data_IF_181364610446
#
_entry.id   IF_181364610446
#
_cell.length_a   1.000
_cell.length_b   1.000
_cell.length_c   1.000
_cell.angle_alpha   90.00
_cell.angle_beta   90.00
_cell.angle_gamma   90.00
#
_symmetry.space_group_name_H-M   'P 1'
#
loop_
_entity.id
_entity.type
_entity.pdbx_description
1 polymer ?
#
# COMPACT_ATOMS: atom_id res chain seq x y z
N UNK A 1 -12.02 -16.60 4.71
CA UNK A 1 -11.16 -15.43 6.39
C UNK A 1 -10.88 -14.84 5.95
N UNK A 2 -10.33 -14.39 7.29
CA UNK A 2 -10.21 -12.70 7.40
C UNK A 2 -8.92 -12.59 7.19
N UNK A 3 -8.42 -11.04 7.22
CA UNK A 3 -7.12 -10.40 7.28
C UNK A 3 -6.74 -10.65 8.42
N UNK A 4 -5.51 -10.67 8.79
CA UNK A 4 -4.29 -10.73 9.96
C UNK A 4 -4.02 -9.29 9.97
N UNK A 5 -4.22 -8.82 11.20
CA UNK A 5 -3.50 -7.55 11.60
C UNK A 5 -3.25 -7.40 13.09
N UNK A 6 -2.35 -6.39 13.75
CA UNK A 6 -2.59 -6.86 15.24
C UNK A 6 -3.37 -5.96 15.32
N UNK A 7 -4.31 -6.32 16.53
CA UNK A 7 -5.24 -5.43 17.44
C UNK A 7 -4.95 -4.29 18.38
N UNK A 8 -4.01 -3.97 18.26
CA UNK A 8 -3.46 -2.48 18.63
C UNK A 8 -3.32 -0.99 17.43
N UNK A 9 -3.78 -1.97 16.14
CA UNK A 9 -3.85 -1.04 15.31
C UNK A 9 -4.93 -0.14 15.02
N UNK A 10 -5.18 0.91 15.20
CA UNK A 10 -7.18 1.92 14.79
C UNK A 10 -7.60 0.99 13.88
N UNK A 11 -7.14 0.77 12.69
CA UNK A 11 -8.31 0.17 11.83
C UNK A 11 -8.69 -1.37 12.53
N UNK A 12 -8.65 -2.07 13.04
CA UNK A 12 -8.91 -3.33 13.80
C UNK A 12 -9.99 -3.00 14.43
N UNK A 13 -10.16 -1.59 15.41
CA UNK A 13 -11.12 -1.82 16.29
C UNK A 13 -12.63 -1.43 15.60
N UNK A 14 -12.13 -0.33 14.25
CA UNK A 14 -12.90 0.23 13.26
C UNK A 14 -13.73 -1.23 12.61
N UNK A 15 -12.63 -1.66 12.24
CA UNK A 15 -13.16 -3.16 11.09
C UNK A 15 -14.63 -4.41 11.92
N UNK A 16 -14.09 -4.37 13.52
CA UNK A 16 -14.94 -5.05 14.27
C UNK A 16 -16.08 -4.19 14.47
N UNK A 17 -16.19 -2.74 14.83
CA UNK A 17 -17.89 -2.08 14.72
C UNK A 17 -18.40 -2.01 13.51
N UNK A 18 -17.76 -2.32 12.24
CA UNK A 18 -18.29 -2.47 11.05
C UNK A 18 -18.98 -4.11 10.81
N UNK A 19 -18.67 -4.52 11.90
CA UNK A 19 -19.07 -6.55 11.60
C UNK A 19 -18.09 -7.08 10.73
N UNK A 20 -17.12 -6.54 10.38
CA UNK A 20 -16.20 -7.00 9.36
C UNK A 20 -15.16 -7.98 10.58
N UNK A 21 -15.11 -9.19 9.80
CA UNK A 21 -14.01 -10.56 11.14
C UNK A 21 -13.04 -10.25 10.49
N UNK A 22 -12.25 -9.74 11.48
CA UNK A 22 -10.73 -9.90 11.53
C UNK A 22 -9.92 -10.43 12.48
N UNK A 23 -8.87 -11.32 12.05
CA UNK A 23 -7.98 -12.25 12.71
C UNK A 23 -6.90 -11.19 13.30
N UNK A 24 -6.14 -11.86 14.52
CA UNK A 24 -5.29 -11.68 15.32
C UNK A 24 -4.06 -12.79 14.81
N UNK A 25 -3.13 -12.41 15.30
CA UNK A 25 -2.05 -13.31 14.62
C UNK A 25 -2.08 -14.71 15.76
N UNK A 26 -2.72 -14.80 17.05
CA UNK A 26 -2.32 -15.69 17.60
C UNK A 26 -3.65 -16.84 17.38
N UNK A 27 -4.73 -15.86 16.96
CA UNK A 27 -5.53 -17.30 16.33
C UNK A 27 -5.31 -17.49 14.72
N UNK A 28 -4.45 -16.55 14.06
CA UNK A 28 -3.93 -17.43 13.03
C UNK A 28 -3.43 -18.31 12.82
N UNK A 29 -2.14 -18.21 13.65
CA UNK A 29 -1.16 -19.76 13.78
C UNK A 29 -1.56 -21.02 14.54
N UNK A 30 -3.13 -21.06 15.10
CA UNK A 30 -3.32 -22.01 15.04
C UNK A 30 -4.17 -22.96 14.03
N UNK A 31 -4.25 -22.44 12.72
CA UNK A 31 -4.60 -23.23 11.46
C UNK A 31 -3.45 -23.08 10.79
N UNK A 32 -3.40 -24.19 10.00
CA UNK A 32 -2.74 -25.04 8.99
C UNK A 32 -2.79 -24.46 7.62
N UNK A 33 -2.58 -23.23 7.14
CA UNK A 33 -2.87 -22.10 6.46
C UNK A 33 -2.22 -21.60 5.72
N UNK A 34 -1.52 -21.82 4.35
CA UNK A 34 -0.89 -20.72 4.21
C UNK A 34 -1.57 -18.96 3.52
N UNK A 35 -1.29 -18.24 4.33
CA UNK A 35 -1.51 -17.17 4.24
C UNK A 35 -1.39 -16.13 2.46
N UNK A 36 -1.60 -15.29 2.00
CA UNK A 36 -1.29 -14.93 1.39
C UNK A 36 -0.82 -13.40 1.95
N UNK A 37 0.29 -13.27 1.64
CA UNK A 37 1.30 -12.04 2.32
C UNK A 37 0.78 -10.76 1.40
N UNK A 38 0.36 -9.65 2.15
CA UNK A 38 0.39 -8.34 1.07
C UNK A 38 1.30 -7.69 1.93
N UNK A 39 1.84 -6.98 0.50
CA UNK A 39 2.56 -5.49 1.26
C UNK A 39 1.76 -4.63 0.69
N UNK A 40 1.88 -3.48 1.34
CA UNK A 40 1.08 -2.48 1.65
C UNK A 40 1.68 -0.88 1.46
N UNK A 41 2.52 -0.33 0.51
CA UNK A 41 2.91 0.83 0.67
C UNK A 41 2.51 2.28 0.78
N UNK A 42 2.25 2.75 2.07
CA UNK A 42 1.29 3.58 2.04
C UNK A 42 2.31 5.16 1.95
N UNK A 43 1.77 5.94 1.03
CA UNK A 43 2.66 7.26 0.68
C UNK A 43 0.85 8.15 1.00
N UNK A 44 0.33 7.75 0.77
CA UNK A 44 -1.02 8.98 1.90
C UNK A 44 -0.27 9.66 3.15
N UNK A 45 -0.92 10.76 3.15
CA UNK A 45 -0.78 11.90 4.72
C UNK A 45 -1.72 11.37 5.46
N UNK A 46 -2.72 11.01 5.14
CA UNK A 46 -3.84 10.10 6.18
C UNK A 46 -3.67 8.84 6.15
N UNK A 47 -2.30 8.50 6.77
CA UNK A 47 -1.86 7.29 6.67
C UNK A 47 -3.65 5.97 7.82
N UNK A 48 -3.64 6.18 8.45
CA UNK A 48 -4.73 5.84 9.17
C UNK A 48 -6.20 5.91 8.46
N UNK A 49 -6.07 6.70 7.50
CA UNK A 49 -7.85 6.21 7.04
C UNK A 49 -7.51 6.01 5.88
N UNK A 50 -6.19 5.55 5.25
CA UNK A 50 -5.81 4.82 3.86
C UNK A 50 -5.79 3.28 4.36
N UNK A 51 -5.42 3.03 5.62
CA UNK A 51 -5.09 1.85 6.20
C UNK A 51 -6.40 1.35 6.29
N UNK A 52 -7.56 1.92 7.12
CA UNK A 52 -8.56 1.35 7.30
C UNK A 52 -9.30 1.50 5.91
N UNK A 53 -9.38 1.89 4.68
CA UNK A 53 -9.72 1.85 3.19
C UNK A 53 -9.44 0.69 2.67
N UNK A 54 -8.58 0.35 2.98
CA UNK A 54 -7.65 -0.81 2.47
C UNK A 54 -7.91 -2.17 2.51
N UNK A 55 -7.34 -2.06 4.48
CA UNK A 55 -7.83 -2.78 5.09
C UNK A 55 -9.40 -3.59 4.76
N UNK A 56 -9.99 -2.40 5.16
CA UNK A 56 -11.68 -2.83 4.87
C UNK A 56 -11.79 -4.21 3.29
N UNK A 57 -11.21 -3.05 2.13
CA UNK A 57 -11.78 -4.20 0.95
C UNK A 57 -10.99 -5.24 1.13
N UNK A 58 -9.66 -5.56 1.46
CA UNK A 58 -9.05 -6.70 1.79
C UNK A 58 -9.88 -7.85 2.23
N UNK A 59 -10.64 -7.65 3.38
CA UNK A 59 -10.97 -8.57 3.95
C UNK A 59 -12.29 -8.98 3.47
N UNK A 60 -12.68 -8.52 2.82
CA UNK A 60 -13.75 -9.26 1.67
C UNK A 60 -13.24 -10.38 0.69
N UNK A 61 -12.83 -11.04 1.63
CA UNK A 61 -12.47 -12.24 0.70
C UNK A 61 -12.38 -13.47 1.60
N UNK A 62 -12.38 -14.80 0.51
CA UNK A 62 -12.40 -16.11 1.74
C UNK A 62 -10.83 -16.40 2.01
N UNK A 63 -10.07 -15.84 1.51
CA UNK A 63 -8.81 -16.22 1.45
C UNK A 63 -8.18 -15.91 3.09
N UNK A 64 -7.51 -16.31 3.58
CA UNK A 64 -6.49 -15.57 4.52
C UNK A 64 -5.42 -14.70 4.05
N UNK A 65 -5.30 -13.56 4.33
CA UNK A 65 -4.19 -12.20 4.05
C UNK A 65 -3.76 -11.96 5.41
N UNK A 66 -2.42 -11.75 5.25
CA UNK A 66 -1.00 -11.64 5.68
C UNK A 66 -0.86 -10.21 5.72
N UNK A 67 -0.96 -8.95 6.95
CA UNK A 67 -0.96 -7.72 5.90
C UNK A 67 0.78 -7.28 6.33
N UNK A 68 1.45 -6.39 5.68
CA UNK A 68 2.70 -5.61 6.07
C UNK A 68 2.33 -4.59 5.75
N UNK A 69 2.28 -3.30 6.67
CA UNK A 69 2.51 -1.88 6.30
C UNK A 69 3.75 -1.48 6.07
N UNK A 70 4.50 -0.75 5.37
CA UNK A 70 5.07 -0.14 4.55
C UNK A 70 5.33 1.71 4.40
N UNK A 71 6.21 2.32 4.97
CA UNK A 71 6.71 3.63 4.81
C UNK A 71 7.54 4.03 3.72
N UNK A 72 7.78 4.99 3.01
CA UNK A 72 9.45 5.52 2.61
C UNK A 72 9.82 6.22 3.45
N UNK A 73 11.31 5.86 3.75
CA UNK A 73 11.91 6.01 5.01
C UNK A 73 12.49 7.41 4.45
N UNK A 74 12.76 7.70 3.45
CA UNK A 74 13.28 9.09 2.83
C UNK A 74 12.20 10.48 3.52
N UNK A 75 11.16 10.01 3.06
CA UNK A 75 9.95 11.16 3.81
C UNK A 75 9.93 11.07 5.30
N UNK A 76 9.16 12.23 6.11
CA UNK A 76 9.11 12.55 6.99
C UNK A 76 7.87 12.99 6.77
N UNK A 77 6.76 11.75 7.74
CA UNK A 77 5.64 12.02 7.44
C UNK A 77 4.73 13.47 8.49
N UNK A 78 3.81 14.50 8.15
CA UNK A 78 3.18 15.31 9.12
C UNK A 78 2.04 15.18 9.40
N UNK A 79 1.61 13.77 9.10
CA UNK A 79 0.32 14.01 9.80
C UNK A 79 -0.23 12.50 10.10
N UNK A 80 1.26 11.79 10.39
CA UNK A 80 1.06 10.36 11.63
C UNK A 80 2.54 10.67 12.20
N UNK A 81 1.64 10.28 13.23
CA UNK A 81 2.91 10.57 14.34
C UNK A 81 4.29 9.06 14.17
N UNK A 82 5.18 9.23 15.00
CA UNK A 82 6.73 8.95 14.64
C UNK A 82 6.23 7.48 15.13
N UNK A 83 5.49 7.27 16.83
CA UNK A 83 5.11 5.83 17.34
C UNK A 83 3.98 5.36 16.46
N UNK A 84 3.26 6.16 15.51
CA UNK A 84 2.42 5.17 15.07
C UNK A 84 3.22 4.38 13.55
N UNK A 85 3.79 4.90 12.98
CA UNK A 85 4.68 3.99 11.99
C UNK A 85 5.70 3.40 12.69
N UNK A 86 6.74 3.46 13.53
CA UNK A 86 7.47 3.09 14.12
C UNK A 86 6.90 1.59 14.82
N UNK A 87 5.40 1.32 14.97
CA UNK A 87 4.81 0.33 15.78
C UNK A 87 4.29 -0.77 14.05
N UNK A 88 3.92 0.41 13.49
CA UNK A 88 2.93 -0.78 12.42
C UNK A 88 3.45 -0.77 11.27
N UNK A 89 4.82 -0.06 10.87
CA UNK A 89 5.17 0.00 9.61
C UNK A 89 6.81 -0.55 9.67
N UNK A 90 7.20 -1.04 8.78
CA UNK A 90 8.40 -1.26 7.68
C UNK A 90 8.85 -0.18 7.09
N UNK A 91 10.44 -0.43 7.04
CA UNK A 91 11.21 0.03 5.57
C UNK A 91 11.44 -0.51 4.86
N UNK A 92 11.58 0.02 3.19
CA UNK A 92 12.18 -1.25 2.33
C UNK A 92 13.31 -1.95 3.23
N UNK A 93 14.15 -0.90 3.63
CA UNK A 93 15.72 -1.84 4.24
C UNK A 93 15.08 -3.02 4.90
N UNK A 94 14.27 -3.31 5.92
CA UNK A 94 13.96 -4.18 6.29
C UNK A 94 13.17 -5.41 5.94
N UNK A 95 12.19 -5.05 4.61
CA UNK A 95 11.83 -6.07 3.77
C UNK A 95 12.23 -6.84 2.41
N UNK A 96 13.58 -6.28 2.14
CA UNK A 96 14.12 -5.92 1.14
C UNK A 96 14.52 -7.48 0.39
N UNK A 97 14.95 -8.79 1.61
CA UNK A 97 15.07 -10.08 1.34
C UNK A 97 13.45 -10.86 1.55
N UNK A 98 12.59 -9.98 1.65
CA UNK A 98 11.17 -11.10 1.75
C UNK A 98 10.42 -11.11 0.50
N UNK A 99 9.73 -11.61 0.43
CA UNK A 99 8.94 -12.31 -0.99
C UNK A 99 7.21 -12.18 -0.42
N UNK A 100 6.42 -11.97 -1.47
CA UNK A 100 5.34 -10.99 -1.24
C UNK A 100 4.23 -11.48 -2.59
N UNK A 101 3.19 -12.39 -2.19
CA UNK A 101 2.25 -12.52 -2.95
C UNK A 101 1.16 -11.30 -3.72
N UNK A 102 1.79 -10.38 -2.94
CA UNK A 102 0.56 -8.92 -3.63
C UNK A 102 1.06 -7.89 -2.66
N UNK A 103 1.54 -6.60 -3.93
CA UNK A 103 1.98 -4.77 -3.09
C UNK A 103 0.60 -4.13 -3.83
N UNK A 104 0.30 -3.59 -2.77
CA UNK A 104 -0.09 -2.30 -3.03
C UNK A 104 0.96 -0.96 -2.88
N UNK A 105 0.79 0.00 -3.83
CA UNK A 105 1.42 1.21 -3.74
C UNK A 105 0.54 2.53 -3.50
N UNK A 106 0.08 2.95 -2.85
CA UNK A 106 -0.87 4.00 -2.98
C UNK A 106 -0.84 5.13 -3.27
N UNK A 107 -1.36 6.32 -3.48
CA UNK A 107 -1.50 7.58 -3.81
C UNK A 107 -0.36 8.58 -3.10
N UNK A 108 -0.17 9.86 -3.69
CA UNK A 108 0.40 11.16 -2.97
C UNK A 108 -0.06 12.04 -3.47
N UNK A 109 -0.57 13.15 -2.81
CA UNK A 109 -1.04 14.26 -3.49
C UNK A 109 0.19 15.13 -4.20
N UNK A 110 0.98 14.69 -4.65
CA UNK A 110 2.06 15.05 -5.42
C UNK A 110 1.92 15.12 -7.07
N UNK A 111 0.91 15.35 -7.99
CA UNK A 111 0.64 15.03 -8.94
C UNK A 111 1.28 15.86 -9.93
N UNK A 112 1.17 17.15 -8.98
CA UNK A 112 1.78 18.90 -9.81
C UNK A 112 2.84 18.64 -10.00
N UNK A 113 4.01 17.87 -9.31
CA UNK A 113 5.55 17.54 -9.48
C UNK A 113 6.24 16.79 -10.28
N UNK A 114 7.25 17.10 -11.03
CA UNK A 114 7.81 16.32 -11.94
C UNK A 114 8.44 14.88 -11.11
N UNK A 115 7.96 14.03 -11.32
CA UNK A 115 8.73 12.80 -10.46
C UNK A 115 9.92 12.94 -9.69
N UNK A 116 10.97 13.34 -10.49
CA UNK A 116 12.42 13.46 -10.21
C UNK A 116 12.50 14.70 -9.14
N UNK A 117 11.89 15.75 -8.74
CA UNK A 117 11.16 16.09 -7.69
C UNK A 117 10.91 16.32 -6.62
N UNK A 118 9.84 14.90 -6.60
CA UNK A 118 9.26 13.72 -5.38
C UNK A 118 10.86 13.45 -4.71
N UNK A 119 10.63 14.53 -3.29
CA UNK A 119 11.89 13.94 -2.38
C UNK A 119 11.73 12.49 -2.06
N UNK A 120 11.04 11.65 -2.16
CA UNK A 120 11.22 10.26 -1.86
C UNK A 120 11.42 9.02 -3.37
N UNK A 121 11.37 9.86 -4.50
CA UNK A 121 11.10 9.61 -5.89
C UNK A 121 12.25 8.20 -6.28
N UNK A 122 13.67 8.43 -5.76
CA UNK A 122 14.37 7.52 -5.62
C UNK A 122 14.26 6.01 -5.52
N UNK A 123 13.36 6.29 -3.94
CA UNK A 123 13.32 5.39 -3.50
C UNK A 123 12.20 3.84 -3.78
N UNK A 124 10.87 5.04 -4.34
CA UNK A 124 10.15 4.66 -4.93
C UNK A 124 10.68 4.09 -6.66
N UNK A 125 11.43 4.33 -6.93
CA UNK A 125 12.12 3.65 -7.87
C UNK A 125 12.96 2.45 -7.59
N UNK A 126 13.89 2.60 -6.31
CA UNK A 126 14.05 0.85 -5.83
C UNK A 126 13.02 0.11 -5.66
N UNK A 127 12.03 0.57 -4.64
CA UNK A 127 10.74 -0.50 -4.41
C UNK A 127 10.66 -0.72 -5.99
N UNK A 128 9.98 -0.12 -6.93
CA UNK A 128 9.29 -0.84 -8.40
C UNK A 128 10.07 -1.79 -8.81
N UNK A 129 11.56 -1.28 -8.89
CA UNK A 129 12.42 -2.34 -9.38
C UNK A 129 12.79 -3.54 -8.65
N UNK A 130 12.64 -4.10 -7.16
CA UNK A 130 12.68 -4.68 -6.27
C UNK A 130 11.10 -5.40 -6.97
N UNK A 131 10.13 -4.86 -6.84
CA UNK A 131 8.63 -5.52 -6.79
C UNK A 131 8.65 -6.64 -8.12
N UNK A 132 9.43 -6.53 -9.17
CA UNK A 132 9.53 -7.22 -10.49
C UNK A 132 9.80 -8.99 -10.20
N UNK A 133 10.56 -8.85 -8.84
CA UNK A 133 11.10 -10.02 -8.40
C UNK A 133 10.82 -10.84 -7.36
N UNK A 134 10.22 -9.71 -6.61
CA UNK A 134 10.02 -10.24 -5.17
C UNK A 134 8.18 -10.05 -4.85
N UNK A 135 8.14 -9.47 -5.67
CA UNK A 135 6.33 -9.53 -5.16
C UNK A 135 5.97 -10.27 -7.23
N UNK A 136 4.94 -10.86 -6.31
CA UNK A 136 4.23 -11.80 -7.39
C UNK A 136 3.04 -10.63 -8.39
N UNK A 137 2.65 -9.97 -7.68
CA UNK A 137 1.65 -8.74 -8.47
C UNK A 137 1.35 -7.57 -8.08
N UNK A 138 1.59 -6.64 -8.83
CA UNK A 138 1.88 -5.24 -7.88
C UNK A 138 0.36 -4.25 -8.32
N UNK A 139 -0.27 -3.62 -7.61
CA UNK A 139 -1.36 -2.51 -7.68
C UNK A 139 -1.05 -1.17 -7.35
N UNK A 140 -1.25 -0.42 -7.95
CA UNK A 140 -0.92 0.37 -8.51
C UNK A 140 -1.54 1.79 -8.15
N UNK A 141 -2.06 2.60 -7.23
CA UNK A 141 -3.24 3.59 -7.24
C UNK A 141 -2.82 4.96 -7.48
N UNK A 142 -3.39 5.88 -7.80
CA UNK A 142 -3.64 6.96 -8.02
C UNK A 142 -2.22 7.87 -8.85
N UNK A 143 -1.45 8.61 -7.96
CA UNK A 143 -0.48 9.02 -8.16
C UNK A 143 0.95 7.81 -8.75
N UNK A 144 1.02 6.70 -7.58
CA UNK A 144 1.68 5.55 -7.97
C UNK A 144 1.36 4.60 -9.08
N UNK A 145 -0.09 4.96 -9.76
CA UNK A 145 -0.17 4.18 -11.14
C UNK A 145 0.27 4.88 -12.15
N UNK A 146 0.28 6.60 -12.25
CA UNK A 146 1.53 7.27 -13.16
C UNK A 146 2.86 7.47 -12.90
N UNK A 147 3.03 7.24 -11.65
CA UNK A 147 4.44 6.57 -11.36
C UNK A 147 5.06 5.65 -11.96
N UNK A 148 3.74 4.18 -11.94
CA UNK A 148 4.62 3.04 -12.53
C UNK A 148 4.58 3.24 -13.78
N UNK A 149 3.85 3.52 -14.58
CA UNK A 149 3.73 3.91 -16.08
C UNK A 149 4.74 4.52 -16.58
N UNK A 150 5.36 5.90 -16.20
CA UNK A 150 6.23 6.33 -15.87
C UNK A 150 7.76 5.64 -16.31
N UNK A 151 7.70 5.41 -15.07
CA UNK A 151 9.35 4.41 -14.30
C UNK A 151 8.92 2.80 -15.28
N UNK A 152 8.30 1.62 -15.47
CA UNK A 152 8.18 1.19 -16.17
C UNK A 152 8.46 1.35 -17.70
N UNK A 153 7.61 1.97 -18.40
CA UNK A 153 7.25 1.94 -19.63
C UNK A 153 7.33 3.58 -20.49
N UNK A 154 7.97 4.45 -19.19
CA UNK A 154 8.33 6.00 -20.08
C UNK A 154 7.28 6.52 -20.13
N UNK A 155 6.37 6.75 -19.85
CA UNK A 155 5.06 7.28 -20.12
C UNK A 155 4.91 8.24 -19.48
N UNK A 156 4.79 9.85 -19.89
CA UNK A 156 4.70 10.67 -19.05
C UNK A 156 3.60 11.25 -18.56
N UNK A 157 3.32 12.12 -17.75
CA UNK A 157 2.19 12.85 -16.93
C UNK A 157 1.95 14.19 -17.78
N UNK A 158 0.93 14.61 -18.63
CA UNK A 158 0.39 16.26 -18.66
C UNK A 158 -1.00 16.34 -18.19
N UNK A 159 -0.44 17.47 -18.08
CA UNK A 159 -1.75 18.21 -17.06
C UNK A 159 -2.79 18.17 -18.14
N UNK A 160 -4.14 18.66 -17.65
CA UNK A 160 -5.38 19.10 -18.44
C UNK A 160 -5.72 20.01 -18.44
N UNK A 161 -6.37 20.94 -19.47
CA UNK A 161 -6.78 22.14 -19.44
C UNK A 161 -7.93 22.15 -18.32
N UNK A 162 -8.73 21.49 -18.18
CA UNK A 162 -9.82 21.03 -17.49
C UNK A 162 -9.62 19.72 -16.67
N UNK A 163 -10.42 19.27 -15.39
CA UNK A 163 -10.25 18.10 -14.92
C UNK A 163 -11.47 17.00 -15.41
N UNK A 164 -10.65 15.80 -15.69
CA UNK A 164 -11.87 15.14 -16.52
C UNK A 164 -12.25 13.78 -15.26
N UNK A 165 -13.71 13.93 -15.22
CA UNK A 165 -14.00 12.98 -14.66
C UNK A 165 -15.34 11.76 -15.54
N UNK A 166 -15.06 10.44 -15.02
CA UNK A 166 -16.12 9.55 -15.88
C UNK A 166 -15.46 7.98 -15.69
N UNK A 167 -16.10 7.10 -16.33
CA UNK A 167 -15.88 5.32 -16.62
C UNK A 167 -15.29 5.75 -18.59
N UNK A 168 -13.72 5.69 -18.78
CA UNK A 168 -13.36 5.97 -20.01
C UNK A 168 -12.63 4.08 -20.42
N UNK A 169 -13.43 3.74 -21.62
CA UNK A 169 -13.04 2.42 -21.93
C UNK A 169 -11.34 2.34 -22.62
N UNK A 170 -10.43 1.61 -22.01
CA UNK A 170 -9.03 1.87 -22.82
C UNK A 170 -9.17 0.51 -23.74
N UNK A 171 -8.42 0.89 -24.91
CA UNK A 171 -7.99 -0.31 -25.67
C UNK A 171 -6.33 -0.42 -25.26
N UNK A 172 -6.01 -1.91 -24.83
CA UNK A 172 -5.02 -2.49 -25.05
C UNK A 172 -4.46 -3.14 -26.38
#
# INVERSE_FOLDING_TARGET
MPIRISQDLPAYQILQNENIFVMTHDRAEQQDIRPLKILILNIMPKKIETETQILRLLSNTPLQVDIELMHVASHVSKNTSLSHLETFYTTFGEIKDKHYDGMIITGAPVEHLPYEQVDYWDEICQIMEWSKTHVFSTLHICWAAQAGLYYHFGVPKYPLAQKMFGIFPHVV
#
